data_IF_315936456001
#
_entry.id   IF_315936456001
#
_cell.length_a   1.000
_cell.length_b   1.000
_cell.length_c   1.000
_cell.angle_alpha   90.00
_cell.angle_beta   90.00
_cell.angle_gamma   90.00
#
_symmetry.space_group_name_H-M   'P 1'
#
loop_
_entity.id
_entity.type
_entity.pdbx_description
1 polymer ?
#
# COMPACT_ATOMS: atom_id res chain seq x y z
N UNK A 1 49.92 56.33 25.60
CA UNK A 1 49.96 56.16 27.26
C UNK A 1 49.75 54.92 27.77
N UNK A 2 51.12 54.58 27.67
CA UNK A 2 51.95 54.09 28.54
C UNK A 2 51.30 53.39 29.79
N UNK A 3 52.24 52.46 30.36
CA UNK A 3 53.33 51.33 30.61
C UNK A 3 53.32 50.53 31.53
N UNK A 4 53.57 49.55 31.03
CA UNK A 4 54.38 48.32 32.40
C UNK A 4 54.52 49.08 34.02
N UNK A 5 53.95 48.46 34.89
CA UNK A 5 54.90 47.94 36.02
C UNK A 5 54.56 47.67 36.90
N UNK A 6 54.69 46.09 37.03
CA UNK A 6 56.00 45.09 38.01
C UNK A 6 56.37 45.18 39.14
N UNK A 7 55.95 44.01 39.57
CA UNK A 7 56.40 42.99 40.73
C UNK A 7 57.53 43.57 41.66
N UNK A 8 57.16 43.39 43.15
CA UNK A 8 58.08 43.17 44.19
C UNK A 8 57.73 42.39 45.30
N UNK A 9 57.87 42.28 45.68
CA UNK A 9 59.34 40.70 46.25
C UNK A 9 58.80 39.92 47.52
N UNK A 10 59.00 38.73 47.94
CA UNK A 10 60.34 38.08 48.99
C UNK A 10 59.06 37.61 50.35
N UNK A 11 59.54 36.73 50.90
CA UNK A 11 60.78 35.67 51.01
C UNK A 11 60.10 35.10 52.28
N UNK A 12 60.11 33.47 51.84
CA UNK A 12 60.80 32.59 52.07
C UNK A 12 60.89 31.59 53.57
N UNK A 13 60.54 30.34 53.46
CA UNK A 13 61.75 29.31 54.31
C UNK A 13 61.83 28.11 53.37
N UNK A 14 62.88 27.62 53.67
CA UNK A 14 63.09 26.13 53.15
C UNK A 14 62.63 24.79 53.52
N UNK A 15 63.00 23.84 52.64
CA UNK A 15 63.43 22.44 53.42
C UNK A 15 62.69 21.58 52.73
N UNK A 16 63.39 20.42 52.26
CA UNK A 16 63.77 18.95 51.59
C UNK A 16 61.51 18.73 51.73
N UNK A 17 61.93 17.16 50.99
CA UNK A 17 62.77 15.87 50.65
C UNK A 17 62.44 15.10 49.41
N UNK A 18 63.23 14.65 48.79
CA UNK A 18 62.77 14.21 47.63
C UNK A 18 62.45 12.37 47.61
N UNK A 19 61.32 12.37 47.59
CA UNK A 19 60.81 10.73 47.53
C UNK A 19 60.15 10.76 45.68
N UNK A 20 61.18 10.29 44.97
CA UNK A 20 60.30 9.50 44.08
C UNK A 20 59.61 8.74 43.99
N UNK A 21 58.50 8.72 43.50
CA UNK A 21 57.30 8.15 43.30
C UNK A 21 57.15 7.33 42.02
N UNK A 22 57.37 6.03 41.77
CA UNK A 22 57.25 5.80 40.43
C UNK A 22 55.50 5.79 40.03
N UNK A 23 56.07 6.65 38.34
CA UNK A 23 55.04 6.65 37.79
C UNK A 23 54.13 5.33 37.33
N UNK A 24 53.20 5.21 38.56
CA UNK A 24 52.22 3.69 38.11
C UNK A 24 50.74 4.26 36.85
N UNK A 25 51.32 3.78 35.54
CA UNK A 25 50.83 3.92 34.45
C UNK A 25 49.14 3.32 35.01
N UNK A 26 48.64 4.46 35.19
CA UNK A 26 47.01 4.23 35.69
C UNK A 26 46.34 3.80 34.03
N UNK A 27 45.99 2.41 33.91
CA UNK A 27 45.39 1.47 33.85
C UNK A 27 44.21 2.18 32.78
N UNK A 28 45.18 1.31 31.37
CA UNK A 28 44.02 1.34 29.84
C UNK A 28 42.52 0.43 29.93
N UNK A 29 42.32 0.07 31.33
CA UNK A 29 41.29 -0.88 31.41
C UNK A 29 39.84 0.16 30.89
N UNK A 30 40.32 1.13 31.46
CA UNK A 30 38.71 1.70 31.23
C UNK A 30 38.28 2.30 29.78
N UNK A 31 39.72 2.22 28.96
CA UNK A 31 39.70 2.50 27.92
C UNK A 31 38.72 0.95 26.84
N UNK A 32 39.43 0.29 27.23
CA UNK A 32 38.90 -1.14 26.42
C UNK A 32 37.59 -0.92 27.18
N UNK A 33 37.32 -1.26 28.41
CA UNK A 33 35.75 -1.40 28.62
C UNK A 33 34.51 -0.25 28.22
N UNK A 34 35.25 0.93 27.79
CA UNK A 34 33.91 1.87 27.04
C UNK A 34 34.44 1.04 25.36
N UNK A 35 34.99 0.81 24.77
CA UNK A 35 34.99 0.23 23.45
C UNK A 35 34.72 -1.46 23.48
N UNK A 36 34.04 -2.47 24.39
CA UNK A 36 33.94 -2.91 24.40
C UNK A 36 31.85 -2.72 24.45
N UNK A 37 31.53 -1.80 25.63
CA UNK A 37 30.46 -1.72 25.59
C UNK A 37 29.93 -1.23 24.17
N UNK A 38 29.88 -0.16 23.86
CA UNK A 38 29.95 0.54 22.29
C UNK A 38 29.91 -0.54 21.18
N UNK A 39 30.67 -1.59 21.51
CA UNK A 39 30.38 -2.58 20.80
C UNK A 39 29.12 -3.25 21.09
N UNK A 40 28.93 -3.59 21.64
CA UNK A 40 27.85 -4.36 22.59
C UNK A 40 26.61 -3.65 22.42
N UNK A 41 26.30 -2.36 22.34
CA UNK A 41 24.94 -1.33 22.37
C UNK A 41 24.98 -1.21 20.98
N UNK A 42 25.75 -1.27 19.78
CA UNK A 42 25.66 -1.65 18.34
C UNK A 42 25.38 -2.46 17.74
N UNK A 43 25.34 -4.12 18.51
CA UNK A 43 25.39 -5.31 18.23
C UNK A 43 23.62 -5.51 18.30
N UNK A 44 23.35 -4.76 19.90
CA UNK A 44 22.17 -5.03 20.66
C UNK A 44 21.10 -4.16 19.48
N UNK A 45 21.73 -2.56 19.27
CA UNK A 45 20.93 -1.83 18.14
C UNK A 45 20.69 -2.89 16.81
N UNK A 46 21.16 -3.67 16.06
CA UNK A 46 21.43 -4.09 15.35
C UNK A 46 20.71 -5.42 15.28
N UNK A 47 20.79 -6.35 16.19
CA UNK A 47 19.54 -7.31 16.91
C UNK A 47 17.87 -6.97 16.84
N UNK A 48 18.01 -5.65 17.96
CA UNK A 48 16.84 -5.22 18.18
C UNK A 48 15.71 -4.16 16.71
N UNK A 49 16.81 -4.11 15.63
CA UNK A 49 16.20 -2.95 14.77
C UNK A 49 15.40 -4.04 13.53
N UNK A 50 15.76 -5.46 13.25
CA UNK A 50 14.60 -5.94 12.67
C UNK A 50 13.40 -6.93 12.95
N UNK A 51 13.72 -6.99 14.42
CA UNK A 51 12.19 -7.97 15.08
C UNK A 51 10.89 -7.31 14.63
N UNK A 52 11.01 -6.18 13.92
CA UNK A 52 9.77 -4.98 14.09
C UNK A 52 9.30 -4.19 12.69
N UNK A 53 9.62 -5.08 11.82
CA UNK A 53 9.34 -4.61 10.29
C UNK A 53 8.47 -5.85 9.31
N UNK A 54 7.71 -6.79 10.39
CA UNK A 54 6.98 -7.77 9.46
C UNK A 54 5.36 -7.41 9.98
N UNK A 55 4.99 -6.58 9.57
CA UNK A 55 3.48 -6.76 9.76
C UNK A 55 2.62 -5.22 9.00
N UNK A 56 3.09 -4.62 8.05
CA UNK A 56 2.18 -4.11 7.23
C UNK A 56 1.23 -4.85 6.62
N UNK A 57 0.22 -5.28 7.73
CA UNK A 57 -0.61 -6.27 7.19
C UNK A 57 -1.77 -5.37 6.30
N UNK A 58 -1.34 -5.15 5.24
CA UNK A 58 -2.47 -4.34 4.32
C UNK A 58 -3.26 -5.50 4.22
N UNK A 59 -4.88 -5.20 4.99
CA UNK A 59 -5.73 -6.16 4.57
C UNK A 59 -5.96 -6.40 3.20
N UNK A 60 -6.04 -8.19 3.02
CA UNK A 60 -6.34 -8.26 2.00
C UNK A 60 -7.70 -8.53 1.78
N UNK A 61 -7.40 -7.25 0.10
CA UNK A 61 -8.58 -7.05 0.28
C UNK A 61 -9.79 -8.43 -0.25
N UNK A 62 -10.62 -8.57 0.50
CA UNK A 62 -11.99 -9.66 0.47
C UNK A 62 -12.63 -9.72 -0.64
N UNK A 63 -12.54 -8.53 -1.66
CA UNK A 63 -13.89 -8.07 -2.40
C UNK A 63 -13.39 -8.97 -3.70
N UNK A 64 -14.71 -9.25 -4.51
CA UNK A 64 -14.53 -9.53 -5.45
C UNK A 64 -14.90 -8.18 -6.74
N UNK A 65 -13.32 -8.16 -7.29
CA UNK A 65 -13.08 -6.68 -8.35
C UNK A 65 -13.87 -7.49 -9.88
N UNK A 66 -14.63 -6.67 -10.38
CA UNK A 66 -15.26 -7.13 -11.74
C UNK A 66 -15.15 -5.97 -12.42
N UNK A 67 -14.37 -5.59 -13.84
CA UNK A 67 -13.95 -4.22 -14.54
C UNK A 67 -14.95 -5.05 -16.04
N UNK A 68 -16.05 -3.71 -16.16
CA UNK A 68 -16.17 -3.90 -17.68
C UNK A 68 -16.21 -3.01 -18.24
N UNK A 69 -15.99 -3.28 -19.77
CA UNK A 69 -14.99 -2.49 -20.01
C UNK A 69 -16.32 -2.65 -21.87
N UNK A 70 -16.95 -1.72 -21.96
CA UNK A 70 -18.32 -1.71 -23.40
C UNK A 70 -17.46 -0.66 -24.24
N UNK A 71 -17.50 -1.28 -25.72
CA UNK A 71 -17.10 -0.93 -26.32
C UNK A 71 -18.24 -0.93 -27.34
N UNK A 72 -18.22 0.70 -27.70
CA UNK A 72 -19.21 1.21 -29.22
C UNK A 72 -18.58 2.62 -30.00
N UNK A 73 -19.08 2.42 -31.74
CA UNK A 73 -18.61 3.60 -32.13
C UNK A 73 -19.46 4.64 -31.80
N UNK A 74 -20.43 4.66 -31.21
CA UNK A 74 -21.68 5.66 -31.03
C UNK A 74 -21.11 6.48 -29.66
N UNK A 75 -19.75 5.42 -28.70
CA UNK A 75 -19.28 6.65 -27.63
C UNK A 75 -18.35 7.24 -28.12
N UNK A 76 -17.51 6.88 -28.78
CA UNK A 76 -16.74 8.00 -29.55
C UNK A 76 -17.44 9.54 -30.08
N UNK A 77 -18.72 8.91 -30.85
CA UNK A 77 -19.37 10.28 -31.94
C UNK A 77 -20.67 11.14 -31.05
N UNK A 78 -20.85 10.26 -29.80
CA UNK A 78 -22.49 11.16 -29.12
C UNK A 78 -21.57 12.46 -28.64
N UNK A 79 -22.30 13.26 -28.74
CA UNK A 79 -21.90 14.87 -28.00
C UNK A 79 -22.52 14.77 -26.55
N UNK A 80 -22.83 13.58 -26.04
CA UNK A 80 -22.94 13.65 -24.57
C UNK A 80 -22.71 14.21 -23.69
N UNK A 81 -22.73 14.55 -22.51
CA UNK A 81 -21.41 15.24 -21.08
C UNK A 81 -21.33 13.74 -21.34
N UNK A 82 -22.31 12.75 -20.55
CA UNK A 82 -22.19 11.11 -20.06
C UNK A 82 -22.47 9.73 -21.54
N UNK A 83 -21.47 9.58 -22.06
CA UNK A 83 -22.02 9.13 -22.71
C UNK A 83 -22.29 7.21 -22.06
N UNK A 84 -21.33 6.94 -21.34
CA UNK A 84 -21.46 5.75 -20.02
C UNK A 84 -22.67 5.93 -19.49
N UNK A 85 -23.39 6.50 -19.17
CA UNK A 85 -24.71 6.89 -18.72
C UNK A 85 -26.01 5.96 -19.89
N UNK A 86 -25.27 6.51 -21.03
CA UNK A 86 -26.26 5.61 -21.64
C UNK A 86 -25.87 6.91 -23.51
N UNK A 87 -26.36 6.29 -24.31
CA UNK A 87 -26.43 7.23 -25.87
C UNK A 87 -27.40 6.77 -26.30
N UNK A 88 -28.11 7.34 -27.54
CA UNK A 88 -29.24 7.07 -27.98
C UNK A 88 -29.69 5.78 -28.50
N UNK A 89 -28.60 5.18 -29.10
CA UNK A 89 -28.75 3.62 -29.46
C UNK A 89 -28.44 2.05 -28.24
N UNK A 90 -27.76 3.02 -27.10
CA UNK A 90 -27.41 2.39 -26.26
C UNK A 90 -27.99 3.50 -24.71
N UNK A 91 -29.69 3.02 -24.73
CA UNK A 91 -29.83 3.77 -23.56
C UNK A 91 -29.38 2.90 -22.61
N UNK A 92 -29.40 3.91 -21.26
CA UNK A 92 -29.99 3.32 -19.84
C UNK A 92 -28.53 2.22 -19.53
N UNK A 93 -27.59 2.03 -20.21
CA UNK A 93 -26.24 1.62 -19.69
C UNK A 93 -25.85 1.53 -18.39
N UNK A 94 -26.29 2.53 -17.78
CA UNK A 94 -26.13 2.93 -16.27
C UNK A 94 -26.71 2.00 -14.91
N UNK A 95 -28.01 1.75 -15.38
CA UNK A 95 -29.17 1.55 -14.65
C UNK A 95 -28.94 -0.87 -15.46
N UNK A 96 -28.43 -1.05 -16.23
CA UNK A 96 -27.87 -2.67 -16.97
C UNK A 96 -28.15 -3.15 -14.93
N UNK A 97 -28.28 -4.45 -15.58
CA UNK A 97 -28.28 -5.32 -14.15
C UNK A 97 -27.27 -6.29 -14.06
N UNK A 98 -26.06 -6.06 -13.68
CA UNK A 98 -25.21 -7.08 -13.28
C UNK A 98 -25.25 -8.41 -12.18
N UNK A 99 -25.55 -9.95 -13.06
CA UNK A 99 -25.70 -10.44 -11.99
C UNK A 99 -24.69 -11.42 -11.72
N UNK A 100 -24.41 -11.82 -10.58
CA UNK A 100 -23.21 -12.84 -10.33
C UNK A 100 -23.81 -13.79 -8.83
N UNK A 101 -22.97 -15.14 -9.15
CA UNK A 101 -23.84 -16.09 -9.16
C UNK A 101 -22.40 -17.43 -8.60
N UNK A 102 -22.83 -18.01 -7.60
CA UNK A 102 -22.20 -19.37 -7.21
C UNK A 102 -23.12 -19.97 -6.71
N UNK A 103 -23.33 -21.32 -6.82
CA UNK A 103 -24.56 -21.79 -6.04
C UNK A 103 -25.98 -21.77 -5.86
N UNK A 104 -26.21 -21.21 -4.95
CA UNK A 104 -27.20 -20.89 -4.00
C UNK A 104 -27.56 -19.37 -3.93
N UNK A 105 -25.89 -18.64 -4.06
CA UNK A 105 -25.34 -17.08 -4.07
C UNK A 105 -26.10 -16.58 -5.00
N UNK A 106 -26.72 -15.67 -5.43
CA UNK A 106 -27.08 -14.56 -6.58
C UNK A 106 -27.06 -13.19 -6.15
N UNK A 107 -26.00 -12.26 -6.08
CA UNK A 107 -25.90 -11.01 -6.02
C UNK A 107 -26.38 -10.33 -7.35
N UNK A 108 -27.52 -9.12 -7.18
CA UNK A 108 -28.02 -8.64 -8.55
C UNK A 108 -27.85 -7.29 -8.22
N UNK A 109 -26.81 -6.52 -8.93
CA UNK A 109 -26.72 -4.64 -8.10
C UNK A 109 -26.61 -3.86 -10.32
N UNK A 110 -26.96 -2.47 -9.90
CA UNK A 110 -26.59 -1.83 -11.04
C UNK A 110 -24.98 -1.88 -11.35
N UNK A 111 -24.76 -1.73 -12.89
CA UNK A 111 -23.95 -1.22 -13.35
C UNK A 111 -23.17 0.02 -12.79
N UNK A 112 -24.31 1.10 -12.63
CA UNK A 112 -23.60 2.22 -12.08
C UNK A 112 -23.00 3.23 -13.03
N UNK A 113 -22.27 4.19 -12.10
CA UNK A 113 -21.40 4.66 -13.16
C UNK A 113 -19.92 4.32 -14.23
N UNK A 114 -20.06 4.82 -15.48
CA UNK A 114 -18.76 4.26 -16.22
C UNK A 114 -17.86 5.52 -16.21
N UNK A 115 -16.63 5.54 -16.62
CA UNK A 115 -15.82 6.60 -17.40
C UNK A 115 -15.46 6.04 -18.65
N UNK A 116 -15.68 7.10 -19.39
CA UNK A 116 -14.97 6.63 -21.05
C UNK A 116 -13.15 7.03 -20.64
N UNK A 117 -12.85 5.56 -21.17
CA UNK A 117 -11.52 5.66 -21.01
C UNK A 117 -10.98 6.34 -22.50
N UNK A 118 -9.25 6.19 -22.46
CA UNK A 118 -8.65 7.06 -23.64
C UNK A 118 -8.71 6.29 -25.13
N UNK A 119 -9.15 4.78 -25.23
CA UNK A 119 -9.62 3.56 -25.71
C UNK A 119 -10.81 3.80 -26.79
N UNK A 120 -11.40 4.96 -26.14
CA UNK A 120 -12.83 5.16 -26.51
C UNK A 120 -14.29 3.94 -25.79
N UNK A 121 -13.67 3.37 -24.54
CA UNK A 121 -14.31 2.36 -24.16
C UNK A 121 -15.15 2.83 -22.85
N UNK A 122 -16.43 2.73 -22.86
CA UNK A 122 -16.63 2.79 -21.30
C UNK A 122 -16.90 2.06 -20.32
N UNK A 123 -15.72 1.90 -19.23
CA UNK A 123 -15.05 0.83 -18.13
C UNK A 123 -16.15 1.69 -17.36
N UNK A 124 -16.12 0.31 -16.15
CA UNK A 124 -17.11 0.36 -15.17
C UNK A 124 -15.97 -1.00 -14.43
N UNK A 125 -16.15 -0.42 -12.80
CA UNK A 125 -15.72 -1.40 -11.51
C UNK A 125 -16.81 -1.73 -10.83
N UNK A 126 -16.91 -2.63 -10.46
CA UNK A 126 -17.66 -3.17 -9.87
C UNK A 126 -16.77 -3.99 -8.46
N UNK A 127 -17.56 -3.72 -7.01
CA UNK A 127 -16.89 -4.27 -5.89
C UNK A 127 -18.06 -4.92 -5.16
N UNK A 128 -17.87 -5.98 -4.99
CA UNK A 128 -18.79 -6.98 -4.44
C UNK A 128 -18.27 -8.06 -3.13
N UNK A 129 -18.80 -7.84 -2.11
CA UNK A 129 -18.39 -8.30 -1.13
C UNK A 129 -19.01 -9.78 -1.00
N UNK A 130 -18.09 -10.43 -1.31
CA UNK A 130 -18.99 -11.87 -1.16
C UNK A 130 -19.99 -12.65 0.54
N UNK A 131 -20.70 -13.73 0.33
CA UNK A 131 -21.02 -14.17 1.97
C UNK A 131 -19.87 -14.83 2.31
N UNK A 132 -19.75 -14.51 3.74
CA UNK A 132 -18.57 -15.37 4.82
C UNK A 132 -18.55 -16.91 4.55
N UNK A 133 -19.09 -17.33 3.89
CA UNK A 133 -18.89 -19.11 3.48
C UNK A 133 -17.95 -19.14 2.18
N UNK A 134 -18.10 -18.23 1.10
CA UNK A 134 -17.49 -18.04 0.00
C UNK A 134 -16.05 -18.24 0.16
N UNK A 135 -15.64 -19.21 -0.49
CA UNK A 135 -14.00 -19.75 -0.59
C UNK A 135 -13.50 -19.93 -1.57
N UNK A 136 -14.12 -19.02 -2.66
CA UNK A 136 -13.44 -18.90 -3.95
C UNK A 136 -13.79 -19.92 -4.99
N UNK A 137 -13.42 -20.18 -6.40
CA UNK A 137 -13.94 -20.82 -7.20
C UNK A 137 -14.43 -20.25 -8.30
N UNK A 138 -15.05 -20.57 -9.00
CA UNK A 138 -15.77 -20.12 -10.08
C UNK A 138 -17.33 -19.35 -9.57
N UNK A 139 -17.55 -18.67 -10.57
CA UNK A 139 -18.65 -17.63 -10.23
C UNK A 139 -19.21 -17.22 -11.46
N UNK A 140 -20.18 -17.19 -11.76
CA UNK A 140 -20.76 -16.43 -13.31
C UNK A 140 -20.59 -15.67 -13.48
N UNK A 141 -20.95 -14.90 -14.45
CA UNK A 141 -21.66 -13.58 -14.49
C UNK A 141 -22.42 -13.23 -15.86
N UNK A 142 -23.67 -12.48 -15.58
CA UNK A 142 -24.37 -12.31 -16.79
C UNK A 142 -24.93 -10.92 -16.71
N UNK A 143 -24.84 -9.93 -17.35
CA UNK A 143 -25.51 -8.46 -17.44
C UNK A 143 -26.71 -8.05 -18.16
N UNK A 144 -27.98 -7.67 -17.62
CA UNK A 144 -28.82 -7.50 -18.78
C UNK A 144 -29.05 -5.74 -18.53
N UNK A 145 -28.63 -5.77 -20.23
CA UNK A 145 -29.10 -3.90 -20.69
C UNK A 145 -30.39 -4.16 -21.15
N UNK A 146 -31.00 -2.55 -21.19
CA UNK A 146 -32.60 -2.73 -21.44
C UNK A 146 -32.68 -3.19 -22.96
N UNK A 147 -31.76 -3.17 -23.49
CA UNK A 147 -31.18 -3.27 -24.94
C UNK A 147 -31.41 -4.97 -25.60
N UNK A 148 -29.97 -5.31 -24.75
CA UNK A 148 -29.54 -6.18 -24.89
C UNK A 148 -29.75 -7.50 -23.67
N UNK A 149 -29.19 -9.04 -23.91
CA UNK A 149 -28.88 -9.63 -22.65
C UNK A 149 -27.53 -9.94 -23.10
N UNK A 150 -26.29 -9.98 -22.42
CA UNK A 150 -25.01 -11.02 -22.25
C UNK A 150 -25.15 -12.04 -21.46
N UNK A 151 -25.39 -13.37 -21.65
CA UNK A 151 -25.27 -14.75 -21.20
C UNK A 151 -24.71 -14.94 -19.72
N UNK A 152 -24.81 -15.73 -18.96
CA UNK A 152 -23.93 -15.86 -17.73
C UNK A 152 -22.74 -16.98 -18.25
N UNK A 153 -21.80 -16.19 -17.66
CA UNK A 153 -19.96 -16.78 -18.10
C UNK A 153 -19.43 -16.94 -17.02
N UNK A 154 -18.84 -18.19 -16.64
CA UNK A 154 -18.16 -18.68 -16.15
C UNK A 154 -16.57 -17.89 -15.77
N UNK A 155 -16.18 -17.61 -14.40
CA UNK A 155 -15.12 -17.16 -14.20
C UNK A 155 -14.36 -17.72 -13.17
N UNK A 156 -12.85 -17.88 -13.56
CA UNK A 156 -11.99 -18.14 -11.99
C UNK A 156 -11.87 -17.05 -11.03
N UNK A 157 -11.90 -17.06 -10.00
CA UNK A 157 -11.22 -16.18 -8.94
C UNK A 157 -10.24 -17.07 -8.07
N UNK A 158 -9.86 -18.24 -8.61
CA UNK A 158 -9.27 -18.68 -7.13
C UNK A 158 -9.71 -19.49 -6.42
N UNK A 159 -9.20 -20.00 -4.96
CA UNK A 159 -8.98 -20.79 -4.04
C UNK A 159 -9.33 -20.05 -2.88
N UNK A 160 -9.12 -18.57 -3.00
CA UNK A 160 -8.54 -18.05 -1.66
C UNK A 160 -8.73 -16.17 -1.92
N UNK A 161 -8.39 -15.86 -1.04
CA UNK A 161 -8.35 -14.07 -0.89
C UNK A 161 -7.10 -14.04 -1.08
N UNK A 162 -6.14 -12.94 -2.20
CA UNK A 162 -6.98 -11.89 -2.92
C UNK A 162 -7.89 -12.70 -4.06
N UNK A 163 -8.86 -12.52 -4.52
CA UNK A 163 -9.62 -12.95 -5.34
C UNK A 163 -9.03 -12.56 -7.45
N UNK A 164 -9.28 -13.32 -7.84
CA UNK A 164 -8.64 -12.50 -8.95
C UNK A 164 -9.55 -11.73 -10.09
N UNK A 165 -9.30 -10.53 -10.37
CA UNK A 165 -9.98 -9.57 -10.93
C UNK A 165 -10.71 -10.25 -12.00
N UNK A 166 -12.30 -10.02 -12.51
CA UNK A 166 -12.75 -10.69 -13.57
C UNK A 166 -12.75 -9.02 -15.00
N UNK A 167 -12.28 -9.59 -15.95
CA UNK A 167 -12.11 -8.33 -17.07
C UNK A 167 -13.53 -9.10 -18.07
N UNK A 168 -13.94 -8.03 -18.02
CA UNK A 168 -15.39 -8.34 -19.13
C UNK A 168 -14.87 -7.49 -20.26
N UNK A 169 -15.18 -7.83 -21.07
CA UNK A 169 -15.22 -6.62 -22.85
C UNK A 169 -16.42 -7.30 -23.47
N UNK A 170 -16.90 -6.64 -23.63
CA UNK A 170 -18.31 -6.43 -24.25
C UNK A 170 -18.63 -5.63 -25.25
N UNK A 171 -18.55 -5.86 -26.60
CA UNK A 171 -18.71 -5.26 -27.83
C UNK A 171 -20.21 -4.83 -27.90
N UNK A 172 -20.79 -3.22 -28.39
CA UNK A 172 -22.19 -3.27 -28.43
C UNK A 172 -21.92 -2.91 -30.28
N UNK A 173 -22.47 -3.77 -31.27
CA UNK A 173 -22.97 -4.07 -32.41
C UNK A 173 -24.05 -3.17 -32.97
#
# INVERSE_FOLDING_TARGET
MDSVQESDHTMTSDGQDIDEKPVKKRSGVFGIIAIFSSILIVAVSLTFNFADQSKTSSAVDGNINIRIALKAQAFLTSGQTNVCAGVADFPKISQAIVTVSQGAWVEKLPLGQGILNDQGQCAYALKILPPSTFDGGNIKIGIKFTFAIFPERAFSLGTSVPYATVNLDIPFD
#
